data_IF_972782717925
#
_entry.id   IF_972782717925
#
_cell.length_a   1.000
_cell.length_b   1.000
_cell.length_c   1.000
_cell.angle_alpha   90.00
_cell.angle_beta   90.00
_cell.angle_gamma   90.00
#
_symmetry.space_group_name_H-M   'P 1'
#
loop_
_entity.id
_entity.type
_entity.pdbx_description
1 polymer ?
#
# COMPACT_ATOMS: atom_id res chain seq x y z
N UNK A 1 -5.32 -22.13 -3.19
CA UNK A 1 -5.24 -21.01 -3.03
C UNK A 1 -5.98 -20.79 -1.72
N UNK A 2 -5.47 -20.89 -0.41
CA UNK A 2 -6.09 -20.45 0.79
C UNK A 2 -6.82 -19.33 0.76
N UNK A 3 -8.25 -19.23 0.36
CA UNK A 3 -8.95 -17.73 0.65
C UNK A 3 -8.94 -17.35 2.05
N UNK A 4 -8.07 -16.08 2.19
CA UNK A 4 -8.02 -15.29 3.59
C UNK A 4 -9.44 -14.95 3.66
N UNK A 5 -10.43 -14.19 2.68
CA UNK A 5 -11.73 -13.62 3.32
C UNK A 5 -12.45 -14.58 4.28
N UNK A 6 -12.80 -14.20 5.17
CA UNK A 6 -13.68 -14.60 6.44
C UNK A 6 -12.37 -14.49 7.65
N UNK A 7 -10.91 -14.89 7.61
CA UNK A 7 -10.14 -15.43 8.32
C UNK A 7 -9.83 -13.81 9.09
N UNK A 8 -9.03 -14.56 10.30
CA UNK A 8 -8.52 -13.41 11.39
C UNK A 8 -7.31 -13.39 11.24
N UNK A 9 -6.10 -12.31 10.66
CA UNK A 9 -4.68 -13.13 10.99
C UNK A 9 -4.32 -12.22 12.41
N UNK A 10 -3.46 -13.72 13.08
CA UNK A 10 -2.92 -13.00 14.50
C UNK A 10 -3.92 -12.91 15.70
N UNK A 11 -5.21 -13.39 15.45
CA UNK A 11 -6.47 -12.77 15.76
C UNK A 11 -7.04 -11.30 15.97
N UNK A 12 -6.37 -10.53 15.23
CA UNK A 12 -6.60 -8.93 15.10
C UNK A 12 -7.41 -8.38 13.46
N UNK A 13 -6.68 -8.95 12.88
CA UNK A 13 -6.62 -8.33 11.48
C UNK A 13 -7.93 -9.56 10.35
N UNK A 14 -9.41 -8.92 10.62
CA UNK A 14 -10.15 -9.10 10.05
C UNK A 14 -10.51 -9.03 8.63
N UNK A 15 -9.88 -10.48 7.55
CA UNK A 15 -10.43 -10.04 5.75
C UNK A 15 -11.42 -9.94 5.32
N UNK A 16 -11.66 -8.73 4.73
CA UNK A 16 -13.14 -8.83 4.32
C UNK A 16 -13.28 -9.06 3.10
N UNK A 17 -12.34 -8.54 2.16
CA UNK A 17 -12.27 -8.73 0.23
C UNK A 17 -10.62 -8.53 -0.23
N UNK A 18 -10.65 -8.67 -1.21
CA UNK A 18 -9.56 -8.48 -2.37
C UNK A 18 -9.84 -7.34 -3.21
N UNK A 19 -9.06 -6.44 -3.00
CA UNK A 19 -8.65 -5.42 -3.42
C UNK A 19 -8.22 -4.99 -4.72
N UNK A 20 -7.17 -6.09 -4.81
CA UNK A 20 -5.87 -5.62 -5.21
C UNK A 20 -5.06 -6.70 -5.91
N UNK A 21 -4.65 -7.22 -6.99
CA UNK A 21 -3.62 -8.55 -7.30
C UNK A 21 -2.63 -7.91 -7.94
N UNK A 22 -1.57 -8.56 -7.41
CA UNK A 22 -0.12 -7.99 -7.79
C UNK A 22 0.85 -9.00 -8.10
N UNK A 23 1.83 -8.57 -8.53
CA UNK A 23 2.79 -10.31 -8.97
C UNK A 23 3.44 -11.49 -7.79
N UNK A 24 3.64 -10.48 -6.71
CA UNK A 24 3.95 -11.19 -5.72
C UNK A 24 3.28 -11.20 -4.74
N UNK A 25 2.48 -10.52 -4.64
CA UNK A 25 1.33 -10.30 -3.26
C UNK A 25 0.02 -9.70 -4.02
N UNK A 26 -0.92 -10.05 -2.88
CA UNK A 26 -2.42 -9.58 -2.92
C UNK A 26 -2.59 -8.66 -1.86
N UNK A 27 -3.64 -7.54 -2.21
CA UNK A 27 -3.84 -6.11 -1.25
C UNK A 27 -5.78 -7.01 -0.99
N UNK A 28 -5.65 -7.01 0.15
CA UNK A 28 -6.99 -7.38 0.61
C UNK A 28 -7.49 -5.86 1.51
N UNK A 29 -8.93 -5.19 1.22
CA UNK A 29 -9.53 -5.05 2.49
C UNK A 29 -9.90 -5.20 3.88
N UNK A 30 -9.56 -4.78 4.88
CA UNK A 30 -9.90 -5.96 6.19
C UNK A 30 -10.40 -5.06 7.35
N UNK A 31 -10.54 -4.94 8.84
CA UNK A 31 -10.63 -4.24 9.72
C UNK A 31 -9.73 -4.53 10.85
N UNK A 32 -9.10 -3.90 11.35
CA UNK A 32 -8.74 -4.35 13.01
C UNK A 32 -9.84 -4.09 13.98
N UNK A 33 -9.71 -5.73 14.45
CA UNK A 33 -11.30 -5.55 15.04
C UNK A 33 -10.92 -4.91 16.55
N UNK A 34 -9.65 -4.62 17.13
CA UNK A 34 -9.08 -3.62 18.28
C UNK A 34 -9.99 -2.26 18.59
N UNK A 35 -9.31 -1.88 17.40
CA UNK A 35 -9.54 -0.62 16.92
C UNK A 35 -11.12 0.10 15.85
N UNK A 36 -11.32 -1.08 15.42
CA UNK A 36 -12.50 -0.90 14.48
C UNK A 36 -12.00 -0.36 13.42
N UNK A 37 -10.96 0.39 12.91
CA UNK A 37 -10.74 0.79 11.74
C UNK A 37 -10.39 0.28 10.15
N UNK A 38 -10.97 0.71 9.29
CA UNK A 38 -10.44 -0.41 8.03
C UNK A 38 -8.93 -0.37 7.72
N UNK A 39 -8.54 -1.38 7.29
CA UNK A 39 -6.88 -1.40 7.14
C UNK A 39 -7.41 -2.16 5.30
N UNK A 40 -5.90 -1.82 4.73
CA UNK A 40 -5.43 -3.17 3.64
C UNK A 40 -4.51 -3.58 3.95
N UNK A 41 -4.28 -4.70 3.56
CA UNK A 41 -3.56 -5.93 4.10
C UNK A 41 -3.12 -6.34 2.83
N UNK A 42 -1.53 -5.99 2.78
CA UNK A 42 -0.79 -6.83 1.75
C UNK A 42 0.02 -8.16 2.04
N UNK A 43 -0.59 -8.97 1.34
CA UNK A 43 -0.30 -10.59 1.96
C UNK A 43 0.38 -11.36 0.36
N UNK A 44 1.83 -11.60 1.26
CA UNK A 44 2.79 -12.21 -0.41
C UNK A 44 2.20 -13.22 -0.30
N UNK A 45 2.34 -13.64 -1.68
CA UNK A 45 1.55 -14.93 -2.17
C UNK A 45 2.58 -16.63 -1.89
N UNK A 46 1.30 -17.23 -1.49
CA UNK A 46 1.91 -18.61 -0.93
C UNK A 46 2.94 -18.76 -2.20
N UNK A 47 2.83 -19.34 -3.26
CA UNK A 47 3.81 -19.69 -3.90
C UNK A 47 5.35 -18.87 -4.07
N UNK A 48 5.43 -18.11 -3.40
CA UNK A 48 6.97 -17.15 -2.71
C UNK A 48 7.08 -17.47 -1.62
N UNK A 49 6.68 -17.99 -0.70
CA UNK A 49 6.76 -18.25 0.53
C UNK A 49 8.56 -19.11 1.27
N UNK A 50 8.42 -20.11 -0.32
CA UNK A 50 9.99 -20.76 -0.38
C UNK A 50 11.12 -20.16 -0.75
N UNK A 51 10.53 -19.17 -1.23
CA UNK A 51 11.91 -18.30 -2.27
C UNK A 51 12.21 -16.94 -0.83
N UNK A 52 13.85 -17.55 -0.54
CA UNK A 52 14.18 -17.14 0.82
C UNK A 52 14.75 -15.55 0.29
N UNK A 53 15.17 -15.25 -1.09
CA UNK A 53 15.59 -13.82 -1.35
C UNK A 53 14.22 -12.82 -1.59
N UNK A 54 13.06 -13.09 -2.34
CA UNK A 54 11.49 -12.68 -2.15
C UNK A 54 10.97 -12.74 -0.88
N UNK A 55 11.16 -13.24 0.05
CA UNK A 55 10.88 -13.33 1.08
C UNK A 55 11.93 -12.37 2.28
N UNK A 56 13.27 -12.30 1.81
CA UNK A 56 14.07 -11.53 2.59
C UNK A 56 13.65 -9.91 1.93
N UNK A 57 13.56 -9.76 0.87
CA UNK A 57 13.18 -8.65 0.07
C UNK A 57 11.79 -7.81 0.57
N UNK A 58 10.81 -8.88 0.75
CA UNK A 58 9.27 -8.12 1.00
C UNK A 58 9.44 -7.86 2.71
N UNK A 59 10.41 -8.49 3.39
CA UNK A 59 10.42 -8.31 4.65
C UNK A 59 11.74 -6.96 5.25
N UNK A 60 12.27 -6.64 4.53
CA UNK A 60 13.43 -5.50 4.16
C UNK A 60 12.87 -4.05 3.99
N UNK A 61 11.65 -4.41 3.14
CA UNK A 61 10.78 -2.90 2.19
C UNK A 61 9.95 -2.62 3.46
N UNK A 62 9.26 -3.58 3.92
CA UNK A 62 8.33 -3.51 4.78
C UNK A 62 8.72 -3.03 6.04
N UNK A 63 9.91 -3.08 6.62
CA UNK A 63 10.76 -2.17 7.62
C UNK A 63 11.02 -0.88 7.12
N UNK A 64 11.81 -0.86 5.77
CA UNK A 64 11.83 0.46 5.46
C UNK A 64 11.21 1.48 5.49
N UNK A 65 9.53 0.90 4.57
CA UNK A 65 8.69 1.65 4.71
C UNK A 65 7.86 2.24 6.17
N UNK A 66 7.99 0.99 7.17
CA UNK A 66 7.52 1.50 7.99
C UNK A 66 7.93 2.50 8.93
N UNK A 67 9.15 2.87 8.85
CA UNK A 67 9.45 4.26 9.82
C UNK A 67 8.95 5.79 9.25
N UNK A 68 8.40 5.74 7.47
CA UNK A 68 8.07 6.54 7.13
C UNK A 68 6.69 7.24 7.69
N UNK A 69 6.51 7.98 8.16
CA UNK A 69 5.22 9.34 8.55
C UNK A 69 5.03 10.45 7.76
N UNK A 70 4.45 10.84 6.95
CA UNK A 70 3.93 11.69 6.26
C UNK A 70 2.61 12.02 5.50
N UNK A 71 1.89 12.47 5.34
CA UNK A 71 0.58 13.03 4.93
C UNK A 71 0.47 12.30 3.75
N UNK A 72 1.30 12.42 2.34
CA UNK A 72 1.27 11.87 1.47
C UNK A 72 1.87 10.61 0.86
N UNK A 73 2.47 9.88 2.30
CA UNK A 73 2.69 7.97 2.13
C UNK A 73 2.01 7.30 3.38
N UNK A 74 1.09 6.31 2.51
CA UNK A 74 0.29 5.31 3.02
C UNK A 74 1.21 5.13 3.98
N UNK A 75 0.14 5.23 4.97
CA UNK A 75 0.98 4.54 6.30
C UNK A 75 0.80 3.06 6.79
N UNK A 76 2.28 2.35 7.10
CA UNK A 76 2.33 1.02 7.84
C UNK A 76 2.07 1.14 8.60
N UNK A 77 1.03 0.24 9.52
CA UNK A 77 0.59 0.03 10.49
C UNK A 77 0.92 -1.06 12.16
N UNK A 78 1.47 -2.35 10.81
CA UNK A 78 2.37 -3.56 11.37
C UNK A 78 2.51 -4.11 9.94
N UNK A 79 4.01 -5.12 10.88
CA UNK A 79 4.54 -6.02 9.65
C UNK A 79 4.33 -7.72 10.47
N UNK A 80 3.85 -8.35 9.96
CA UNK A 80 4.28 -10.31 9.90
C UNK A 80 4.71 -10.98 9.20
N UNK A 81 6.10 -11.31 9.72
CA UNK A 81 6.76 -12.08 8.93
C UNK A 81 6.85 -13.61 9.89
N UNK A 82 6.10 -14.13 9.66
CA UNK A 82 6.17 -15.63 9.77
C UNK A 82 6.48 -16.62 8.21
N UNK A 83 7.26 -17.84 9.06
CA UNK A 83 7.08 -19.16 7.90
C UNK A 83 6.22 -19.56 6.95
N UNK A 84 5.49 -19.28 7.68
CA UNK A 84 3.71 -19.33 6.83
C UNK A 84 3.00 -18.51 5.79
N UNK A 85 2.99 -17.42 6.79
CA UNK A 85 2.30 -16.06 6.04
C UNK A 85 3.04 -14.62 6.54
N UNK A 86 3.29 -14.03 5.16
CA UNK A 86 4.15 -12.78 5.38
C UNK A 86 2.74 -11.56 4.93
N UNK A 87 2.91 -10.72 5.86
CA UNK A 87 1.74 -9.50 5.69
C UNK A 87 2.33 -8.06 5.89
N UNK A 88 1.85 -7.24 5.44
CA UNK A 88 1.83 -5.91 5.91
C UNK A 88 0.45 -5.38 6.18
N UNK A 89 0.42 -4.98 6.95
CA UNK A 89 -0.84 -3.95 7.79
C UNK A 89 -0.98 -2.40 7.29
N UNK A 90 -1.69 -1.91 6.42
CA UNK A 90 -1.34 -0.60 6.16
C UNK A 90 -2.30 0.64 5.97
N UNK A 91 -2.67 1.59 6.16
CA UNK A 91 -3.71 2.61 6.09
C UNK A 91 -4.69 2.34 4.94
N UNK A 92 -5.84 1.91 5.17
CA UNK A 92 -6.64 1.90 3.79
C UNK A 92 -7.41 3.03 2.93
N UNK A 93 -6.87 3.06 1.44
CA UNK A 93 -7.14 4.43 1.19
C UNK A 93 -8.28 4.61 0.09
N UNK A 94 -9.41 4.80 0.99
CA UNK A 94 -10.86 5.17 0.06
C UNK A 94 -10.68 6.42 -1.28
N UNK A 95 -10.14 5.73 -2.28
CA UNK A 95 -10.31 6.38 -2.97
C UNK A 95 -10.03 5.12 -5.18
N UNK A 96 -9.36 6.62 -6.04
CA UNK A 96 -9.04 5.70 -6.88
C UNK A 96 -7.53 6.10 -7.11
N UNK A 97 -6.88 5.39 -8.02
CA UNK A 97 -5.44 5.18 -8.60
C UNK A 97 -5.71 6.56 -9.76
N UNK A 98 -4.30 6.92 -9.41
CA UNK A 98 -3.93 8.28 -10.24
C UNK A 98 -4.06 8.17 -12.03
N UNK A 99 -4.05 6.60 -12.28
CA UNK A 99 -3.88 6.17 -13.08
C UNK A 99 -5.63 6.01 -13.69
N UNK A 100 -6.42 5.56 -12.87
CA UNK A 100 -7.45 5.66 -13.36
C UNK A 100 -8.67 7.24 -13.42
N UNK A 101 -8.15 7.83 -12.52
CA UNK A 101 -8.24 9.50 -12.44
C UNK A 101 -8.05 10.01 -14.38
N UNK A 102 -6.73 9.30 -14.74
CA UNK A 102 -6.00 9.75 -15.71
C UNK A 102 -7.15 9.58 -17.15
N UNK A 103 -7.37 8.19 -16.91
CA UNK A 103 -9.05 7.46 -17.92
C UNK A 103 -9.78 8.04 -17.23
N UNK A 104 -10.59 8.75 -16.42
CA UNK A 104 -11.91 9.07 -16.64
C UNK A 104 -11.64 10.78 -17.07
N UNK A 105 -10.52 11.37 -17.01
CA UNK A 105 -10.20 12.56 -17.61
C UNK A 105 -9.72 12.61 -19.19
N UNK A 106 -10.00 11.56 -19.92
CA UNK A 106 -8.97 10.98 -21.25
C UNK A 106 -7.80 11.49 -21.42
N UNK A 107 -7.19 11.05 -20.40
CA UNK A 107 -5.08 11.05 -20.49
C UNK A 107 -4.92 12.55 -19.72
N UNK A 108 -5.54 13.97 -19.98
CA UNK A 108 -5.55 15.72 -19.72
C UNK A 108 -5.72 15.62 -18.28
N UNK A 109 -4.64 16.00 -18.30
CA UNK A 109 -4.72 17.04 -16.66
C UNK A 109 -4.79 18.36 -17.23
N UNK A 110 -5.41 19.42 -16.08
CA UNK A 110 -4.99 20.86 -15.77
C UNK A 110 -3.94 20.81 -15.70
N UNK A 111 -3.00 22.72 -15.81
CA UNK A 111 -1.53 22.81 -15.49
C UNK A 111 -1.70 22.89 -13.70
N UNK A 112 -2.68 23.13 -12.91
CA UNK A 112 -3.07 23.17 -11.65
C UNK A 112 -2.78 21.85 -11.41
N UNK A 113 -3.96 21.06 -11.45
CA UNK A 113 -3.96 20.06 -10.82
C UNK A 113 -2.76 18.96 -11.18
N UNK A 114 -1.58 19.49 -11.86
CA UNK A 114 -0.33 18.65 -12.24
C UNK A 114 0.03 18.97 -11.07
N UNK A 115 0.69 20.58 -11.04
CA UNK A 115 1.43 21.45 -9.59
C UNK A 115 0.81 20.55 -8.74
N UNK A 116 -0.75 20.58 -8.12
CA UNK A 116 -0.93 19.71 -7.21
C UNK A 116 -0.40 18.51 -6.82
N UNK A 117 -0.74 17.92 -7.63
CA UNK A 117 -0.47 16.42 -7.22
C UNK A 117 1.34 16.11 -7.55
N UNK A 118 1.82 17.10 -8.77
CA UNK A 118 3.52 16.91 -8.32
C UNK A 118 3.79 17.31 -7.07
N UNK A 119 3.33 18.55 -6.56
CA UNK A 119 3.43 18.91 -5.04
C UNK A 119 3.87 18.16 -4.02
N UNK A 120 2.69 17.44 -3.87
CA UNK A 120 2.66 16.41 -3.47
C UNK A 120 3.31 15.37 -2.79
N UNK A 121 3.61 14.49 -4.33
CA UNK A 121 4.58 13.56 -4.69
C UNK A 121 6.06 13.88 -4.18
N UNK A 122 6.46 14.98 -4.71
CA UNK A 122 7.37 15.81 -4.52
C UNK A 122 8.12 16.08 -2.81
N UNK A 123 7.21 16.02 -2.06
CA UNK A 123 6.54 16.01 -0.93
C UNK A 123 7.32 14.69 0.04
N UNK A 124 6.19 13.86 -0.59
CA UNK A 124 6.42 12.46 0.05
C UNK A 124 7.34 11.81 -0.25
N UNK A 125 8.34 12.12 -1.49
CA UNK A 125 9.94 11.48 -2.04
C UNK A 125 10.97 12.06 -1.23
N UNK A 126 10.89 13.18 -1.08
CA UNK A 126 11.52 14.26 0.09
C UNK A 126 12.04 13.47 1.26
N UNK A 127 10.62 13.59 2.26
CA UNK A 127 10.48 12.73 3.31
C UNK A 127 11.20 11.31 3.44
N UNK A 128 10.85 10.55 1.99
CA UNK A 128 11.02 9.08 1.95
C UNK A 128 12.58 9.36 1.90
N UNK A 129 13.26 10.08 0.96
CA UNK A 129 14.99 10.26 0.44
C UNK A 129 15.48 11.21 1.96
N UNK A 130 14.93 11.71 2.68
CA UNK A 130 15.65 12.16 4.21
C UNK A 130 15.72 10.99 4.94
N UNK A 131 15.09 9.61 4.98
CA UNK A 131 15.45 8.60 5.33
C UNK A 131 16.23 7.87 5.05
N UNK A 132 16.80 8.44 3.47
CA UNK A 132 17.44 6.89 3.23
C UNK A 132 17.05 5.80 2.20
N UNK A 133 15.43 6.26 2.00
CA UNK A 133 14.37 5.55 0.89
C UNK A 133 14.29 6.17 -0.07
N UNK A 134 14.51 5.46 -1.07
CA UNK A 134 13.97 5.40 -2.36
C UNK A 134 13.06 4.73 -3.12
N UNK A 135 11.91 5.14 -3.59
CA UNK A 135 10.63 4.04 -3.98
C UNK A 135 10.94 3.55 -4.80
N UNK A 136 12.20 4.04 -6.38
CA UNK A 136 12.14 2.53 -7.48
C UNK A 136 10.95 2.43 -8.38
N UNK A 137 10.08 3.03 -7.92
CA UNK A 137 8.55 2.83 -9.41
C UNK A 137 7.63 3.67 -8.87
N UNK A 138 7.94 4.75 -8.72
CA UNK A 138 6.81 5.89 -9.35
C UNK A 138 5.89 6.35 -10.43
N UNK A 139 5.11 5.67 -10.10
CA UNK A 139 4.14 5.83 -11.33
C UNK A 139 2.59 5.74 -10.99
N UNK A 140 1.38 6.45 -12.00
CA UNK A 140 0.31 6.57 -11.86
C UNK A 140 -0.98 5.32 -11.14
N UNK A 141 0.03 4.09 -11.52
CA UNK A 141 -0.99 3.12 -10.68
C UNK A 141 -0.68 2.71 -8.76
N UNK A 142 0.68 3.56 -8.48
CA UNK A 142 1.14 3.50 -7.20
C UNK A 142 0.41 4.57 -6.66
N UNK A 143 0.01 5.82 -7.18
CA UNK A 143 -0.60 6.92 -6.25
C UNK A 143 -1.70 7.11 -6.72
N UNK A 144 -2.26 6.83 -5.00
CA UNK A 144 -4.23 7.44 -5.00
C UNK A 144 -4.32 8.48 -4.24
N UNK A 145 -5.22 8.72 -5.18
CA UNK A 145 -6.30 9.82 -5.24
C UNK A 145 -7.60 10.00 -3.82
N UNK A 146 -7.44 10.40 -3.06
CA UNK A 146 -8.80 10.68 -2.19
C UNK A 146 -9.42 11.71 -2.79
N UNK A 147 -10.91 11.67 -2.12
CA UNK A 147 -12.15 12.64 -2.08
C UNK A 147 -11.68 13.92 -1.99
N UNK A 148 -10.85 14.21 -0.94
CA UNK A 148 -10.26 15.56 -0.86
C UNK A 148 -9.72 16.02 -1.72
N UNK A 149 -8.83 15.46 -2.58
CA UNK A 149 -7.85 15.64 -3.72
C UNK A 149 -6.48 15.66 -2.83
N UNK A 150 -5.83 15.09 -2.09
CA UNK A 150 -4.97 14.87 -1.20
C UNK A 150 -4.65 13.15 -2.09
N UNK A 151 -3.00 13.37 -2.08
CA UNK A 151 -2.53 11.97 -2.66
C UNK A 151 -1.75 11.18 -1.54
N UNK A 152 -1.96 10.03 -1.67
CA UNK A 152 -0.63 9.18 -1.10
C UNK A 152 -0.50 7.86 -1.90
#
# INVERSE_FOLDING_TARGET
>A
MDNLIGKKLDGRYLIESLIGVGGMANVYKGRDVRTGNQIAVKVLKEEFLDNEELVRRFKNESKAISILNHPNIVKVYDVSVTDRLQYIVMEYIDGITLKEYLKQRNGALTWKEVVHFATQVLSALDHAHSKGIVHRDVKPQNIMLQADGSIK
#
